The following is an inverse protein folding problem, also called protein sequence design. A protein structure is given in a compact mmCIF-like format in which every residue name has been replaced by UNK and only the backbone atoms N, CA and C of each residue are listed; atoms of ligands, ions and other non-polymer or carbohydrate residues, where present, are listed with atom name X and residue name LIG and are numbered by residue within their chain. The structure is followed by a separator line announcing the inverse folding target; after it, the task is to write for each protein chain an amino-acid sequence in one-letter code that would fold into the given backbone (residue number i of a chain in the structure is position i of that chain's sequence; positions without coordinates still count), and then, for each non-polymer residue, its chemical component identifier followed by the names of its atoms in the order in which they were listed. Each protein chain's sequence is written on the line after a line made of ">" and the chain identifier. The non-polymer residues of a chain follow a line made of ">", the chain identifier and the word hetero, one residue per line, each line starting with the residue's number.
data_IF_248192091153
#
_entry.id   IF_248192091153
#
_cell.length_a   1.000
_cell.length_b   1.000
_cell.length_c   1.000
_cell.angle_alpha   90.00
_cell.angle_beta   90.00
_cell.angle_gamma   90.00
#
_symmetry.space_group_name_H-M   'P 1'
#
loop_
_entity.id
_entity.type
_entity.pdbx_description
1 polymer ?
#
# COMPACT_ATOMS: atom_id res chain seq x y z
N UNK A 1 -4.13 16.85 17.14
CA UNK A 1 -4.67 17.01 15.56
C UNK A 1 -6.16 16.48 16.56
N UNK A 2 -6.92 17.39 15.50
CA UNK A 2 -8.59 17.67 16.67
C UNK A 2 -8.52 15.95 15.63
N UNK A 3 -9.84 15.74 16.49
CA UNK A 3 -10.65 14.26 15.37
C UNK A 3 -11.31 15.04 14.36
N UNK A 4 -11.92 16.23 14.01
CA UNK A 4 -12.11 16.47 12.60
C UNK A 4 -10.78 16.63 11.51
N UNK A 5 -9.92 17.02 12.09
CA UNK A 5 -8.34 17.28 11.28
C UNK A 5 -8.27 16.13 11.31
N UNK A 6 -8.19 14.67 11.93
CA UNK A 6 -7.64 13.36 11.67
C UNK A 6 -8.77 12.93 10.53
N UNK A 7 -10.59 12.97 10.46
CA UNK A 7 -11.09 12.41 9.80
C UNK A 7 -10.97 13.02 7.96
N UNK A 8 -10.37 14.11 8.49
CA UNK A 8 -10.28 14.88 7.23
C UNK A 8 -8.70 14.66 6.49
N UNK A 9 -8.05 14.52 7.03
CA UNK A 9 -6.74 13.91 6.80
C UNK A 9 -6.70 12.30 5.69
N UNK A 10 -7.57 11.62 6.51
CA UNK A 10 -7.79 10.56 6.02
C UNK A 10 -8.37 10.36 4.67
N UNK A 11 -9.52 11.12 4.65
CA UNK A 11 -10.06 11.02 3.54
C UNK A 11 -9.30 11.42 2.28
N UNK A 12 -8.94 12.71 2.29
CA UNK A 12 -8.00 12.81 1.19
C UNK A 12 -5.97 12.25 0.86
N UNK A 13 -6.42 11.58 1.76
CA UNK A 13 -4.92 10.51 1.47
C UNK A 13 -4.53 9.89 0.43
N UNK A 14 -4.03 10.37 -0.69
CA UNK A 14 -3.65 9.89 -2.05
C UNK A 14 -1.99 9.38 -2.27
N UNK A 15 -1.40 8.21 -2.53
CA UNK A 15 -0.55 7.77 -3.13
C UNK A 15 -0.40 8.02 -4.29
N UNK A 16 -1.15 7.94 -5.04
CA UNK A 16 -1.14 8.04 -6.64
C UNK A 16 -1.48 9.33 -7.26
N UNK A 17 -1.15 9.65 -8.59
CA UNK A 17 -1.77 11.20 -9.07
C UNK A 17 -2.54 10.63 -9.76
N UNK A 18 -4.06 10.71 -9.07
CA UNK A 18 -5.44 10.44 -9.58
C UNK A 18 -5.61 11.19 -11.21
N UNK A 19 -4.73 12.34 -11.86
CA UNK A 19 -5.34 12.49 -13.09
C UNK A 19 -4.51 11.46 -14.21
N UNK A 20 -3.76 10.67 -13.67
CA UNK A 20 -3.14 9.68 -15.02
C UNK A 20 -3.59 8.03 -14.26
N UNK A 21 -4.69 7.68 -14.52
CA UNK A 21 -4.83 6.68 -14.12
C UNK A 21 -4.22 5.18 -14.70
N UNK A 22 -4.20 4.22 -14.18
CA UNK A 22 -3.59 2.93 -15.29
C UNK A 22 -4.55 1.88 -14.67
N UNK A 23 -5.30 2.30 -15.39
CA UNK A 23 -6.95 1.46 -15.20
C UNK A 23 -7.25 -0.37 -15.10
N UNK A 24 -5.64 -0.52 -16.02
CA UNK A 24 -5.05 -2.49 -16.13
C UNK A 24 -4.19 -2.63 -14.93
N UNK A 25 -4.15 -1.35 -13.97
CA UNK A 25 -3.31 -2.44 -12.41
C UNK A 25 -4.52 -1.92 -11.48
N UNK A 26 -4.57 -3.42 -10.96
CA UNK A 26 -5.54 -2.96 -9.97
C UNK A 26 -4.81 -2.57 -8.47
N UNK A 27 -3.38 -2.26 -8.77
CA UNK A 27 -3.23 -1.90 -7.43
C UNK A 27 -2.41 -0.43 -8.06
N UNK A 28 -2.80 0.65 -9.23
CA UNK A 28 -2.29 1.38 -9.48
C UNK A 28 -2.04 2.54 -8.40
N UNK A 29 -3.03 2.58 -7.42
CA UNK A 29 -3.27 3.90 -6.43
C UNK A 29 -2.62 3.00 -5.43
N UNK A 30 -2.09 2.20 -5.18
CA UNK A 30 -1.11 2.14 -4.14
C UNK A 30 0.76 1.33 -4.44
N UNK A 31 0.95 0.94 -5.57
CA UNK A 31 1.99 0.66 -6.18
C UNK A 31 3.18 1.15 -6.11
N UNK A 32 3.34 2.47 -5.81
CA UNK A 32 4.30 3.27 -6.01
C UNK A 32 4.67 3.75 -4.48
N UNK A 33 3.63 3.61 -3.27
CA UNK A 33 4.17 3.26 -1.97
C UNK A 33 4.50 1.98 -1.46
N UNK A 34 4.00 0.53 -2.43
CA UNK A 34 4.51 -0.65 -2.16
C UNK A 34 6.24 -0.88 -2.78
N UNK A 35 6.36 -0.24 -3.58
CA UNK A 35 7.70 -0.28 -4.22
C UNK A 35 8.87 0.72 -3.15
N UNK A 36 8.09 1.84 -3.08
CA UNK A 36 9.16 2.54 -2.14
C UNK A 36 9.37 1.43 -0.92
N UNK A 37 8.44 1.18 -0.15
CA UNK A 37 8.66 0.15 1.08
C UNK A 37 9.06 -0.40 0.52
N UNK A 38 9.29 -1.78 -0.63
CA UNK A 38 9.97 -2.82 -0.67
C UNK A 38 11.44 -2.48 -0.70
N UNK A 39 11.73 -1.40 -1.35
CA UNK A 39 13.11 -1.31 -1.88
C UNK A 39 13.69 -0.62 0.09
N UNK A 40 12.49 0.08 0.75
CA UNK A 40 13.39 0.15 1.93
C UNK A 40 13.49 -1.02 2.71
N UNK A 41 12.84 -1.39 2.45
CA UNK A 41 13.06 -2.64 2.98
C UNK A 41 14.53 -3.64 2.63
N UNK A 42 13.94 -3.78 1.72
CA UNK A 42 15.30 -4.40 1.42
C UNK A 42 17.29 -3.78 1.65
N UNK A 43 16.76 -2.56 2.12
CA UNK A 43 18.03 -1.59 2.62
C UNK A 43 18.46 -1.96 4.38
N UNK A 44 17.38 -2.59 5.08
CA UNK A 44 17.09 -2.27 6.50
C UNK A 44 16.93 -4.18 6.69
N UNK A 45 16.79 -4.86 6.43
CA UNK A 45 16.68 -6.02 6.49
C UNK A 45 17.54 -7.16 6.01
N UNK A 46 18.41 -7.47 7.21
CA UNK A 46 19.10 -9.16 6.79
C UNK A 46 18.92 -9.92 6.52
N UNK A 47 19.72 -10.29 5.11
CA UNK A 47 18.89 -11.31 4.56
C UNK A 47 19.96 -12.86 5.06
N UNK A 48 19.20 -13.41 5.97
CA UNK A 48 19.86 -15.08 6.06
C UNK A 48 19.79 -15.84 5.12
N UNK A 49 20.26 -16.78 5.39
CA UNK A 49 20.63 -18.07 4.45
C UNK A 49 19.86 -18.82 4.71
N UNK A 50 18.62 -18.60 5.59
CA UNK A 50 17.10 -19.78 5.99
C UNK A 50 15.74 -18.61 5.79
N UNK A 51 15.56 -18.58 4.73
CA UNK A 51 14.35 -18.15 4.24
C UNK A 51 13.07 -18.73 4.69
N UNK A 52 11.81 -17.98 5.21
CA UNK A 52 10.32 -18.75 5.00
C UNK A 52 9.99 -17.92 4.09
N UNK A 53 8.52 -18.36 3.58
CA UNK A 53 8.07 -17.41 2.30
C UNK A 53 6.10 -17.95 3.01
N UNK A 54 5.42 -17.13 3.35
CA UNK A 54 4.09 -17.52 3.59
C UNK A 54 3.60 -16.45 3.29
N UNK A 55 1.88 -16.69 3.08
CA UNK A 55 1.26 -15.68 2.43
C UNK A 55 0.46 -14.45 3.99
N UNK A 56 0.12 -13.75 3.94
CA UNK A 56 -0.23 -13.22 5.05
C UNK A 56 -1.98 -12.48 4.42
N UNK A 57 -2.75 -12.61 4.97
CA UNK A 57 -4.04 -11.96 4.56
C UNK A 57 -4.49 -10.89 5.18
N UNK A 58 -4.37 -9.56 4.63
CA UNK A 58 -5.84 -8.62 5.26
C UNK A 58 -6.90 -8.29 5.19
N UNK A 59 -7.31 -8.28 6.28
CA UNK A 59 -9.65 -8.84 6.20
C UNK A 59 -9.23 -7.22 5.05
N UNK A 60 -10.16 -6.87 4.62
CA UNK A 60 -10.54 -5.74 3.72
C UNK A 60 -12.21 -6.31 3.24
N UNK A 61 -13.33 -5.49 3.77
CA UNK A 61 -14.79 -5.86 3.62
C UNK A 61 -15.30 -5.02 2.77
N UNK A 62 -14.38 -3.79 2.04
CA UNK A 62 -14.89 -3.00 0.51
C UNK A 62 -14.87 -3.83 -0.47
N UNK A 63 -15.22 -3.06 -1.29
CA UNK A 63 -15.08 -3.39 -2.91
C UNK A 63 -13.75 -3.51 -3.10
N UNK A 64 -13.03 -4.21 -3.77
CA UNK A 64 -12.07 -4.18 -4.58
C UNK A 64 -12.00 -4.91 -5.33
N UNK A 65 -11.15 -4.46 -6.76
CA UNK A 65 -11.62 -5.62 -8.04
C UNK A 65 -11.16 -6.66 -8.03
N UNK A 66 -10.09 -7.71 -7.17
CA UNK A 66 -9.71 -8.20 -6.70
C UNK A 66 -10.14 -9.09 -5.56
N UNK A 67 -11.59 -8.86 -4.94
CA UNK A 67 -11.76 -9.82 -3.83
C UNK A 67 -13.31 -10.91 -4.48
#
# INVERSE_FOLDING_TARGET
>A
MSRNTFEDVMCYTHFANNQKPKVEDCFWKVGLLFNHMNMAAEKCVEKSEYVSVDESMVKYFGHHPLK
#
